data_IF_121795208413
#
_entry.id   IF_121795208413
#
_cell.length_a   1.000
_cell.length_b   1.000
_cell.length_c   1.000
_cell.angle_alpha   90.00
_cell.angle_beta   90.00
_cell.angle_gamma   90.00
#
_symmetry.space_group_name_H-M   'P 1'
#
loop_
_entity.id
_entity.type
_entity.pdbx_description
1 polymer ?
#
# COMPACT_ATOMS: atom_id res chain seq x y z
N UNK A 1 5.04 25.70 -6.81
CA UNK A 1 5.76 25.10 -5.91
C UNK A 1 5.08 25.35 -4.32
N UNK A 2 5.57 24.36 -3.64
CA UNK A 2 4.61 24.25 -2.33
C UNK A 2 5.75 25.41 -1.35
N UNK A 3 4.73 26.56 -0.97
CA UNK A 3 5.47 27.41 0.32
C UNK A 3 6.18 26.97 1.17
N UNK A 4 6.98 28.22 1.90
CA UNK A 4 8.10 27.78 2.59
C UNK A 4 7.06 27.25 4.06
N UNK A 5 6.22 27.58 4.02
CA UNK A 5 5.21 26.76 5.28
C UNK A 5 4.69 25.15 5.27
N UNK A 6 4.82 24.94 4.01
CA UNK A 6 4.54 23.54 3.93
C UNK A 6 5.88 22.71 3.86
N UNK A 7 6.54 23.49 3.34
CA UNK A 7 7.92 22.45 3.92
C UNK A 7 8.71 22.43 4.75
N UNK A 8 8.32 23.47 5.37
CA UNK A 8 8.42 23.39 6.82
C UNK A 8 7.54 22.25 7.93
N UNK A 9 6.09 22.23 7.44
CA UNK A 9 5.74 21.18 8.00
C UNK A 9 5.88 19.93 7.68
N UNK A 10 6.36 19.80 6.59
CA UNK A 10 6.59 18.31 6.02
C UNK A 10 7.86 18.38 7.08
N UNK A 11 9.00 18.79 6.87
CA UNK A 11 10.01 18.46 7.59
C UNK A 11 10.01 18.21 9.36
N UNK A 12 8.97 19.06 9.77
CA UNK A 12 8.64 18.95 11.22
C UNK A 12 8.12 17.69 11.47
N UNK A 13 6.65 17.05 10.46
CA UNK A 13 6.03 15.73 10.43
C UNK A 13 7.12 14.38 10.58
N UNK A 14 8.10 14.84 9.20
CA UNK A 14 9.17 13.74 9.03
C UNK A 14 9.98 13.42 10.71
N UNK A 15 10.33 14.97 10.96
CA UNK A 15 11.04 14.96 12.50
C UNK A 15 10.32 14.41 13.70
N UNK A 16 9.38 14.46 13.74
CA UNK A 16 8.62 13.80 14.52
C UNK A 16 7.93 12.39 14.33
N UNK A 17 8.21 12.08 13.20
CA UNK A 17 7.82 10.79 13.54
C UNK A 17 6.13 10.43 13.12
N UNK A 18 5.57 11.67 12.80
CA UNK A 18 4.16 11.88 12.94
C UNK A 18 3.56 12.12 11.49
N UNK A 19 2.10 11.11 11.16
CA UNK A 19 1.75 11.24 9.66
C UNK A 19 0.96 12.83 9.43
N UNK A 20 1.09 13.32 8.66
CA UNK A 20 1.10 14.83 7.95
C UNK A 20 -0.67 14.77 7.25
N UNK A 21 -1.56 16.01 7.59
CA UNK A 21 -2.86 15.76 7.12
C UNK A 21 -2.83 17.07 6.51
N UNK A 22 -2.64 17.33 5.45
CA UNK A 22 -2.82 18.54 4.16
C UNK A 22 -3.94 19.10 3.76
N UNK A 23 -5.07 19.91 4.29
CA UNK A 23 -6.83 20.28 3.99
C UNK A 23 -6.66 21.59 2.94
N UNK A 24 -7.63 21.49 2.66
CA UNK A 24 -7.92 22.82 1.71
C UNK A 24 -8.74 22.95 0.76
N UNK A 25 -8.86 24.22 0.13
CA UNK A 25 -9.31 24.21 -1.26
C UNK A 25 -9.48 23.11 -2.28
N UNK A 26 -10.56 22.32 -3.10
CA UNK A 26 -10.37 21.80 -4.42
C UNK A 26 -9.27 22.75 -5.41
N UNK A 27 -8.21 21.98 -5.78
CA UNK A 27 -7.79 22.51 -7.08
C UNK A 27 -6.27 23.29 -6.75
N UNK A 28 -5.96 23.36 -5.59
CA UNK A 28 -5.02 24.38 -4.59
C UNK A 28 -3.53 23.01 -4.52
N UNK A 29 -3.41 22.01 -5.70
CA UNK A 29 -2.19 20.71 -5.60
C UNK A 29 -2.04 20.02 -5.17
N UNK A 30 -2.50 19.79 -3.92
CA UNK A 30 -2.21 18.53 -2.68
C UNK A 30 -1.79 17.56 -3.22
N UNK A 31 -2.45 17.28 -4.08
CA UNK A 31 -2.17 15.90 -4.47
C UNK A 31 -0.89 15.66 -5.36
N UNK A 32 -0.58 16.65 -6.22
CA UNK A 32 0.92 17.48 -6.77
C UNK A 32 1.81 17.40 -5.43
N UNK A 33 1.78 18.26 -4.40
CA UNK A 33 2.70 17.98 -3.07
C UNK A 33 2.73 16.52 -2.87
N UNK A 34 2.08 15.97 -2.74
CA UNK A 34 2.34 14.63 -2.03
C UNK A 34 3.70 14.04 -3.33
N UNK A 35 3.25 14.17 -4.17
CA UNK A 35 4.47 13.32 -5.31
C UNK A 35 5.55 14.63 -5.37
N UNK A 36 5.35 15.90 -5.05
CA UNK A 36 6.83 16.52 -4.73
C UNK A 36 7.34 16.08 -3.97
N UNK A 37 6.81 15.96 -2.47
CA UNK A 37 7.67 14.89 -1.51
C UNK A 37 8.08 13.82 -1.80
N UNK A 38 7.60 12.86 -2.19
CA UNK A 38 8.23 11.63 -2.18
C UNK A 38 9.65 11.93 -3.20
N UNK A 39 9.18 12.88 -4.60
CA UNK A 39 10.28 12.82 -5.37
C UNK A 39 11.74 13.69 -4.83
N UNK A 40 10.99 14.54 -3.36
CA UNK A 40 12.57 15.66 -2.75
C UNK A 40 12.90 14.54 -1.68
N UNK A 41 12.37 13.73 -0.83
CA UNK A 41 12.41 12.95 -0.04
C UNK A 41 13.42 11.27 -0.67
N UNK A 42 13.71 11.21 -2.11
CA UNK A 42 14.28 10.14 -2.30
C UNK A 42 12.84 8.95 -2.88
N UNK A 43 11.80 9.08 -2.26
CA UNK A 43 10.70 7.60 -1.78
C UNK A 43 9.88 7.52 -3.33
N UNK A 44 10.46 7.36 -3.98
CA UNK A 44 9.60 6.94 -5.03
C UNK A 44 9.65 5.53 -5.52
N UNK A 45 8.40 4.89 -5.90
CA UNK A 45 7.48 5.33 -6.34
C UNK A 45 6.48 5.91 -5.03
N UNK A 46 5.77 6.99 -5.10
CA UNK A 46 5.01 7.48 -4.10
C UNK A 46 3.92 6.64 -3.79
N UNK A 47 3.51 6.09 -2.44
CA UNK A 47 2.49 5.24 -2.15
C UNK A 47 0.90 5.65 -2.63
N UNK A 48 0.19 5.97 -3.39
CA UNK A 48 -1.08 6.25 -3.73
C UNK A 48 -2.30 5.29 -3.43
N UNK A 49 -3.09 5.38 -2.44
CA UNK A 49 -4.48 5.12 -2.08
C UNK A 49 -5.48 5.68 -1.79
N UNK A 50 -6.84 5.40 -3.02
CA UNK A 50 -7.81 5.89 -2.95
C UNK A 50 -8.90 5.63 -1.92
N UNK A 51 -8.70 6.34 -0.48
CA UNK A 51 -10.32 6.13 0.35
C UNK A 51 -11.69 6.03 0.12
N UNK A 52 -12.15 4.90 0.20
CA UNK A 52 -13.63 5.06 -0.43
C UNK A 52 -14.40 4.68 1.18
N UNK A 53 -16.02 4.99 1.11
CA UNK A 53 -16.44 4.08 2.28
C UNK A 53 -16.85 3.40 2.62
N UNK A 54 -16.51 2.69 1.52
CA UNK A 54 -16.21 0.89 1.46
C UNK A 54 -15.22 0.17 1.96
N UNK A 55 -14.02 1.27 1.78
CA UNK A 55 -12.77 1.04 1.78
C UNK A 55 -11.92 -0.09 3.46
N UNK A 56 -11.80 -0.82 3.32
CA UNK A 56 -11.03 -1.94 4.96
C UNK A 56 -9.95 -2.06 4.70
N UNK A 57 -9.34 -1.54 6.14
CA UNK A 57 -7.71 -2.20 6.49
C UNK A 57 -7.37 -3.05 5.40
N UNK A 58 -7.89 -4.24 5.15
CA UNK A 58 -7.73 -5.08 4.39
C UNK A 58 -6.82 -4.82 2.86
N UNK A 59 -7.59 -4.28 2.50
CA UNK A 59 -7.39 -3.41 1.04
C UNK A 59 -6.57 -2.92 1.06
N UNK A 60 -5.70 -2.17 2.03
CA UNK A 60 -4.30 -1.47 1.60
C UNK A 60 -3.25 -2.95 1.95
N UNK A 61 -3.46 -3.84 2.77
CA UNK A 61 -2.12 -4.62 3.07
C UNK A 61 -2.56 -6.01 2.20
N UNK A 62 -3.39 -6.68 1.95
CA UNK A 62 -2.96 -8.04 0.89
C UNK A 62 -5.18 -8.22 0.33
N UNK A 63 -4.57 -8.49 -1.08
CA UNK A 63 -6.12 -9.13 -1.64
C UNK A 63 -6.32 -10.57 -1.37
N UNK A 64 -7.31 -11.23 -1.14
CA UNK A 64 -7.44 -12.92 -1.19
C UNK A 64 -8.56 -12.71 -2.44
N UNK A 65 -7.82 -13.63 -3.56
CA UNK A 65 -8.74 -14.01 -4.34
C UNK A 65 -9.30 -15.21 -3.98
N UNK A 66 -10.68 -14.81 -3.82
CA UNK A 66 -11.88 -15.26 -3.19
C UNK A 66 -11.85 -16.68 -4.89
N UNK A 67 -11.93 -16.16 -5.58
CA UNK A 67 -12.41 -16.87 -6.76
C UNK A 67 -11.75 -17.86 -7.56
N UNK A 68 -10.52 -17.64 -7.50
CA UNK A 68 -9.39 -17.97 -7.48
C UNK A 68 -9.12 -19.53 -6.82
N UNK A 69 -9.33 -19.03 -5.43
CA UNK A 69 -9.78 -20.18 -4.32
C UNK A 69 -10.63 -20.93 -4.69
N UNK A 70 -11.49 -20.15 -4.52
CA UNK A 70 -12.87 -21.19 -5.00
C UNK A 70 -13.10 -22.45 -6.44
N UNK A 71 -12.27 -21.65 -7.56
CA UNK A 71 -12.26 -22.30 -8.62
C UNK A 71 -10.98 -23.84 -8.22
N UNK A 72 -10.29 -24.04 -7.79
CA UNK A 72 -9.26 -24.67 -7.75
C UNK A 72 -9.98 -25.72 -6.48
N UNK A 73 -10.40 -25.30 -5.37
CA UNK A 73 -11.04 -26.14 -4.75
C UNK A 73 -12.35 -26.71 -5.44
N UNK A 74 -12.68 -26.44 -6.44
CA UNK A 74 -13.82 -27.25 -6.86
C UNK A 74 -12.94 -28.70 -8.12
N UNK A 75 -12.52 -27.86 -8.51
CA UNK A 75 -11.21 -28.97 -9.63
C UNK A 75 -10.65 -29.94 -8.55
N UNK A 76 -10.23 -29.40 -7.02
CA UNK A 76 -9.14 -31.13 -6.28
C UNK A 76 -10.66 -31.31 -5.86
N UNK A 77 -11.42 -30.68 -5.73
CA UNK A 77 -13.08 -31.93 -5.12
C UNK A 77 -13.10 -32.99 -6.38
N UNK A 78 -13.03 -32.86 -7.27
CA UNK A 78 -13.68 -33.51 -8.86
C UNK A 78 -12.13 -34.38 -8.97
N UNK A 79 -10.98 -34.27 -8.62
CA UNK A 79 -10.28 -34.96 -8.58
C UNK A 79 -9.57 -35.95 -7.93
N UNK A 80 -10.47 -36.00 -6.28
CA UNK A 80 -10.19 -36.82 -5.47
C UNK A 80 -10.57 -37.93 -5.50
N UNK A 81 -10.99 -38.49 -6.56
CA UNK A 81 -11.32 -40.38 -7.18
C UNK A 81 -10.10 -40.91 -6.75
N UNK A 82 -9.29 -40.36 -6.88
CA UNK A 82 -8.01 -41.56 -6.39
C UNK A 82 -7.59 -41.45 -4.88
N UNK A 83 -7.21 -42.19 -3.91
CA UNK A 83 -7.31 -41.94 -2.43
C UNK A 83 -5.88 -42.37 -2.00
N UNK A 84 -5.12 -41.36 -3.02
CA UNK A 84 -3.45 -41.37 -2.44
C UNK A 84 -2.44 -39.95 -2.60
N UNK A 85 -3.43 -38.85 -3.27
CA UNK A 85 -3.34 -37.33 -3.25
C UNK A 85 -3.73 -36.50 -2.52
N UNK A 86 -2.72 -35.86 -1.65
CA UNK A 86 -3.05 -35.16 -0.59
C UNK A 86 -3.23 -33.82 -1.36
N UNK A 87 -4.11 -33.05 -1.76
CA UNK A 87 -3.93 -32.01 -2.56
C UNK A 87 -5.01 -30.97 -1.93
N UNK A 88 -3.86 -30.68 -0.59
CA UNK A 88 -4.35 -29.84 0.01
C UNK A 88 -4.16 -28.58 -0.10
N UNK A 89 -5.06 -27.01 -0.36
CA UNK A 89 -4.86 -26.12 -1.05
C UNK A 89 -4.47 -24.81 0.47
N UNK A 90 -3.41 -24.67 0.00
CA UNK A 90 -2.99 -23.49 0.86
C UNK A 90 -3.22 -21.97 0.93
N UNK A 91 -4.04 -21.34 1.51
CA UNK A 91 -4.03 -20.37 1.70
C UNK A 91 -3.47 -19.11 1.51
N UNK A 92 -2.10 -19.07 1.41
CA UNK A 92 -1.15 -18.20 1.43
C UNK A 92 -0.99 -17.91 -0.54
N UNK A 93 -1.04 -18.69 -0.75
CA UNK A 93 -1.42 -18.70 -2.05
C UNK A 93 -1.87 -18.23 -3.14
N UNK A 94 -2.81 -17.50 -2.39
CA UNK A 94 -4.14 -17.00 -3.26
C UNK A 94 -3.83 -15.00 -2.34
N UNK A 95 -3.16 -14.86 -1.54
CA UNK A 95 -2.92 -13.65 -1.00
C UNK A 95 -1.78 -12.40 -1.65
N UNK A 96 -2.58 -11.57 -2.61
CA UNK A 96 -2.00 -11.12 -3.31
C UNK A 96 -1.31 -9.27 -2.78
N UNK A 97 -0.04 -9.24 -1.99
CA UNK A 97 0.67 -8.09 -1.57
C UNK A 97 -0.18 -6.53 -1.88
N UNK A 98 -0.68 -5.84 -1.42
CA UNK A 98 -1.24 -4.04 -1.85
C UNK A 98 -0.14 -3.38 -1.33
N UNK A 99 -0.64 -2.05 -1.32
CA UNK A 99 0.73 -0.71 -1.47
C UNK A 99 1.13 -0.89 -0.04
N UNK A 100 0.48 -0.71 0.88
CA UNK A 100 0.95 -0.91 2.33
C UNK A 100 1.41 -2.49 2.53
N UNK A 101 1.68 -3.23 2.04
CA UNK A 101 2.48 -4.60 2.84
C UNK A 101 3.98 -4.72 1.82
N UNK A 102 4.64 -4.01 0.70
CA UNK A 102 5.71 -3.71 0.59
C UNK A 102 6.76 -3.12 1.31
N UNK A 103 6.40 -1.69 1.82
CA UNK A 103 7.41 -1.04 2.48
C UNK A 103 6.95 -2.05 4.02
N UNK A 104 6.08 -2.59 4.24
CA UNK A 104 5.96 -3.13 5.70
C UNK A 104 6.75 -4.81 5.47
N UNK A 105 7.41 -5.49 4.86
CA UNK A 105 7.54 -6.70 4.53
C UNK A 105 9.20 -6.55 3.88
N UNK A 106 9.67 -5.17 3.36
CA UNK A 106 10.97 -4.95 2.94
C UNK A 106 11.59 -3.49 3.93
N UNK A 107 12.63 -3.22 3.75
CA UNK A 107 13.35 -2.43 4.34
C UNK A 107 13.48 -1.16 4.83
N UNK A 108 13.74 -0.68 5.69
CA UNK A 108 13.46 0.81 5.96
C UNK A 108 14.22 1.24 4.88
N UNK A 109 13.28 2.35 4.30
CA UNK A 109 14.04 3.04 3.62
C UNK A 109 14.47 4.31 4.52
N UNK A 110 15.60 4.29 4.93
CA UNK A 110 16.35 6.23 5.77
C UNK A 110 16.35 7.07 4.28
N UNK A 111 15.04 7.81 5.20
CA UNK A 111 14.30 9.21 4.35
C UNK A 111 15.37 10.40 4.74
N UNK A 112 16.55 10.76 3.64
CA UNK A 112 17.52 11.93 3.81
C UNK A 112 16.66 13.06 3.24
N UNK A 113 15.97 14.11 3.67
CA UNK A 113 15.78 14.95 3.37
C UNK A 113 16.62 15.82 2.42
N UNK A 114 16.78 15.89 0.67
CA UNK A 114 16.96 16.86 -0.11
C UNK A 114 16.76 18.25 0.11
N UNK A 115 16.47 18.47 1.22
CA UNK A 115 16.24 19.94 1.89
C UNK A 115 17.13 20.99 2.96
N UNK A 116 18.28 20.11 2.80
CA UNK A 116 19.47 19.95 3.51
C UNK A 116 20.71 21.52 2.91
#
# INVERSE_FOLDING_TARGET
MPGKRLETAINTAIAAGEPLLITGEPGTGKTQTAYYAAYKLGVEPALHFQVKSDSTAKDLLYHFDTVRYFHDAHLVNLEKKDPDCDNTLDKTEYVDPRVLWRPFAGEKTEVCPRWC
#
